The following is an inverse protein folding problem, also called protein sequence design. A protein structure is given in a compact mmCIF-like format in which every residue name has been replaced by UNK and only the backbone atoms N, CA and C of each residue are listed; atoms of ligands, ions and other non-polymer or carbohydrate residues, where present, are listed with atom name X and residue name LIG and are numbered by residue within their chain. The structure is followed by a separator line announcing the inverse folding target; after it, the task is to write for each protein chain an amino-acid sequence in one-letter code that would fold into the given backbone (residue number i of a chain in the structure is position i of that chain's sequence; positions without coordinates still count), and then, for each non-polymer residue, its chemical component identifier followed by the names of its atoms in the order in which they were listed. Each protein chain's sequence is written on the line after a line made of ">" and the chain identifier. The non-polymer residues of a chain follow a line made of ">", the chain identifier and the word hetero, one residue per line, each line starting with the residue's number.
data_IF_972299495730
#
_entry.id   IF_972299495730
#
_cell.length_a   1.000
_cell.length_b   1.000
_cell.length_c   1.000
_cell.angle_alpha   90.00
_cell.angle_beta   90.00
_cell.angle_gamma   90.00
#
_symmetry.space_group_name_H-M   'P 1'
#
loop_
_entity.id
_entity.type
_entity.pdbx_description
1 polymer ?
#
# COMPACT_ATOMS: atom_id res chain seq x y z
N UNK A 1 14.98 23.96 12.90
CA UNK A 1 13.18 23.66 13.82
C UNK A 1 12.55 24.50 12.45
N UNK A 2 11.38 23.56 12.62
CA UNK A 2 9.96 24.20 11.51
C UNK A 2 8.87 23.80 11.69
N UNK A 3 7.78 24.18 11.70
CA UNK A 3 6.73 24.10 12.36
C UNK A 3 5.85 23.98 10.40
N UNK A 4 5.26 23.44 10.69
CA UNK A 4 3.31 22.57 9.42
C UNK A 4 2.27 22.91 10.18
N UNK A 5 1.40 23.46 9.68
CA UNK A 5 0.07 23.41 9.81
C UNK A 5 -0.74 22.76 8.85
N UNK A 6 -1.48 22.00 9.05
CA UNK A 6 -2.62 21.11 8.64
C UNK A 6 -4.28 21.44 8.51
N UNK A 7 -4.50 21.74 7.62
CA UNK A 7 -5.87 21.40 7.58
C UNK A 7 -6.96 20.39 7.54
N UNK A 8 -6.34 19.36 7.18
CA UNK A 8 -6.41 17.38 7.51
C UNK A 8 -6.35 17.21 9.11
N UNK A 9 -7.27 17.02 9.34
CA UNK A 9 -7.11 16.61 11.08
C UNK A 9 -7.25 14.95 10.86
N UNK A 10 -7.26 14.10 9.67
CA UNK A 10 -7.36 12.34 9.25
C UNK A 10 -5.62 12.05 9.54
N UNK A 11 -4.86 12.92 9.49
CA UNK A 11 -3.25 12.39 8.94
C UNK A 11 -2.26 13.45 9.72
N UNK A 12 -2.08 12.84 10.40
CA UNK A 12 -0.72 13.18 11.43
C UNK A 12 0.74 12.54 10.70
N UNK A 13 1.71 13.10 9.99
CA UNK A 13 3.03 12.44 9.58
C UNK A 13 3.57 11.56 10.65
N UNK A 14 4.21 10.27 9.88
CA UNK A 14 5.22 9.91 10.66
C UNK A 14 6.61 10.55 10.86
N UNK A 15 6.83 10.13 12.25
CA UNK A 15 8.23 10.93 12.43
C UNK A 15 9.54 9.89 12.83
N UNK A 16 10.54 9.95 12.14
CA UNK A 16 11.81 8.95 12.03
C UNK A 16 12.65 9.95 12.95
N UNK A 17 12.44 9.38 14.22
CA UNK A 17 13.75 9.62 15.37
C UNK A 17 15.27 9.93 14.84
N UNK A 18 15.08 8.35 14.12
CA UNK A 18 16.26 7.62 13.53
C UNK A 18 17.30 7.93 12.24
N UNK A 19 18.34 8.45 11.90
CA UNK A 19 18.38 8.85 10.28
C UNK A 19 19.74 7.25 10.45
N UNK A 20 20.46 7.65 8.81
CA UNK A 20 21.62 6.77 8.48
C UNK A 20 22.99 7.30 9.48
N UNK A 21 22.54 8.36 9.52
CA UNK A 21 24.12 8.83 10.60
C UNK A 21 23.27 8.64 11.78
N UNK A 22 24.31 9.07 12.91
CA UNK A 22 24.24 8.85 14.45
C UNK A 22 23.22 10.85 14.64
N UNK A 23 22.07 10.41 15.49
CA UNK A 23 21.52 12.21 16.01
C UNK A 23 21.36 12.23 17.24
N UNK A 24 21.71 13.56 17.59
CA UNK A 24 22.13 13.55 19.08
C UNK A 24 20.37 14.18 19.63
N UNK A 25 20.36 14.41 18.64
CA UNK A 25 18.72 15.17 19.54
C UNK A 25 17.80 14.86 18.57
N UNK A 26 16.50 14.59 18.48
CA UNK A 26 15.39 14.64 17.56
C UNK A 26 13.94 14.32 18.58
N UNK A 27 13.34 15.73 17.96
CA UNK A 27 11.66 15.82 18.50
C UNK A 27 11.00 16.10 17.82
N UNK A 28 9.95 15.97 18.23
CA UNK A 28 8.58 16.19 17.46
C UNK A 28 7.02 16.30 18.61
N UNK A 29 7.14 17.69 18.23
CA UNK A 29 5.73 18.22 18.99
C UNK A 29 4.71 18.35 17.79
N UNK A 30 3.55 17.58 18.41
CA UNK A 30 2.28 17.45 17.75
C UNK A 30 0.68 18.29 18.66
N UNK A 31 0.32 18.73 18.02
CA UNK A 31 -0.84 19.87 18.04
C UNK A 31 -1.95 19.06 17.44
N UNK A 32 -2.54 18.33 18.34
CA UNK A 32 -4.16 18.21 17.79
C UNK A 32 -5.41 19.05 18.69
N UNK A 33 -6.38 19.00 18.06
CA UNK A 33 -7.59 19.91 18.56
C UNK A 33 -7.82 18.99 19.71
N UNK A 34 -8.59 18.89 20.99
CA UNK A 34 -8.89 18.13 21.84
C UNK A 34 -10.45 17.44 21.33
N UNK A 35 -10.54 17.23 20.13
CA UNK A 35 -12.18 16.48 19.62
C UNK A 35 -11.21 15.38 18.85
N UNK A 36 -9.87 15.14 18.49
CA UNK A 36 -9.32 14.23 17.97
C UNK A 36 -8.75 13.82 19.09
N UNK A 37 -8.75 11.64 18.80
CA UNK A 37 -7.84 11.10 19.29
C UNK A 37 -6.87 10.17 18.31
N UNK A 38 -5.58 10.10 18.74
CA UNK A 38 -5.17 9.22 17.88
C UNK A 38 -4.25 7.87 18.78
N UNK A 39 -4.52 6.86 18.46
CA UNK A 39 -3.49 5.58 18.66
C UNK A 39 -2.01 5.86 17.90
N UNK A 40 -1.12 5.73 18.99
CA UNK A 40 0.21 5.51 18.70
C UNK A 40 1.04 4.52 18.07
N UNK A 41 2.14 4.33 17.51
CA UNK A 41 2.74 3.15 16.95
C UNK A 41 3.87 3.62 17.13
N UNK A 42 4.55 3.06 18.06
CA UNK A 42 6.06 3.46 18.50
C UNK A 42 7.15 2.28 17.98
N UNK A 43 8.06 2.31 17.03
CA UNK A 43 8.52 2.00 16.68
C UNK A 43 10.23 2.33 17.94
N UNK A 44 10.81 1.47 18.51
CA UNK A 44 11.59 1.78 19.49
C UNK A 44 12.30 0.50 20.20
N UNK A 45 14.03 1.08 20.17
CA UNK A 45 15.03 0.56 20.74
C UNK A 45 15.74 0.94 22.11
N UNK A 46 15.50 2.34 22.11
CA UNK A 46 15.55 2.86 23.26
C UNK A 46 14.50 4.28 24.27
N UNK A 47 14.48 4.10 25.29
CA UNK A 47 13.71 5.38 25.50
C UNK A 47 13.28 6.19 24.72
N UNK A 48 11.99 6.54 24.49
CA UNK A 48 11.14 7.90 24.28
C UNK A 48 10.51 8.68 25.12
N UNK A 49 10.94 10.21 25.65
CA UNK A 49 10.63 10.98 26.19
C UNK A 49 9.20 11.42 25.89
N UNK A 50 8.33 11.70 26.67
CA UNK A 50 7.02 11.94 26.30
C UNK A 50 6.66 12.80 27.32
N UNK A 51 6.79 14.32 26.87
CA UNK A 51 6.42 15.83 27.51
C UNK A 51 4.87 15.88 26.87
N UNK A 52 4.12 16.42 28.22
CA UNK A 52 2.74 17.17 27.58
C UNK A 52 3.20 18.69 28.19
N UNK A 53 3.28 19.56 27.25
CA UNK A 53 3.01 21.30 27.53
C UNK A 53 1.74 22.01 28.36
N UNK A 54 1.93 22.23 29.27
CA UNK A 54 0.48 23.06 29.53
C UNK A 54 0.16 24.24 28.94
N UNK A 55 -0.45 24.19 28.38
CA UNK A 55 -1.07 25.51 27.62
C UNK A 55 -1.89 25.56 26.11
N UNK A 56 -2.85 26.59 26.05
CA UNK A 56 -3.87 26.47 24.49
C UNK A 56 -2.73 26.41 23.71
N UNK A 57 -2.72 25.33 22.88
CA UNK A 57 -1.49 25.24 21.20
C UNK A 57 -0.03 24.67 22.15
N UNK A 58 -0.16 24.10 23.09
CA UNK A 58 1.84 23.34 23.13
C UNK A 58 2.03 21.85 22.57
N UNK A 59 1.06 21.45 22.60
CA UNK A 59 1.17 20.11 22.30
C UNK A 59 1.61 18.93 22.75
N UNK A 60 1.59 17.74 22.39
CA UNK A 60 2.96 16.68 23.18
C UNK A 60 3.79 16.86 22.41
N UNK A 61 4.91 16.69 23.05
CA UNK A 61 6.50 16.21 22.27
C UNK A 61 6.81 15.26 22.51
N UNK A 62 7.08 14.76 21.64
CA UNK A 62 8.26 13.04 21.83
C UNK A 62 9.52 13.29 21.43
N UNK A 63 10.54 12.74 22.15
CA UNK A 63 11.76 13.35 22.36
C UNK A 63 12.57 12.18 22.51
N UNK A 64 14.06 11.97 21.34
CA UNK A 64 14.55 10.84 21.85
C UNK A 64 16.56 11.29 21.56
N UNK A 65 16.81 10.57 22.11
CA UNK A 65 18.50 11.41 22.23
C UNK A 65 19.30 10.35 22.00
N UNK A 66 20.99 10.86 21.50
CA UNK A 66 21.88 10.10 21.29
C UNK A 66 21.45 8.92 20.75
N UNK A 67 20.90 9.03 19.46
CA UNK A 67 20.33 8.01 18.54
C UNK A 67 21.41 7.61 17.75
N UNK A 68 21.74 6.28 17.46
CA UNK A 68 22.66 5.56 16.46
C UNK A 68 22.26 5.67 15.28
N UNK A 69 22.99 5.77 14.38
CA UNK A 69 22.93 5.42 12.98
C UNK A 69 22.13 4.25 12.68
N UNK A 70 21.57 4.26 11.49
CA UNK A 70 20.99 2.86 11.25
C UNK A 70 21.57 2.95 9.86
N UNK A 71 22.52 2.04 9.10
CA UNK A 71 22.72 1.82 8.01
C UNK A 71 21.79 0.84 7.20
N UNK A 72 21.71 1.01 6.03
CA UNK A 72 21.13 -0.37 4.96
C UNK A 72 22.01 -1.34 5.26
N UNK A 73 21.14 -2.36 5.46
CA UNK A 73 22.13 -3.81 5.43
C UNK A 73 21.92 -4.68 4.38
N UNK A 74 22.31 -5.16 3.16
CA UNK A 74 22.56 -6.29 2.55
C UNK A 74 21.61 -7.08 2.66
N UNK A 75 20.37 -7.88 2.16
CA UNK A 75 19.83 -8.65 2.80
C UNK A 75 18.79 -8.53 3.73
N UNK A 76 18.72 -7.49 4.44
CA UNK A 76 17.54 -6.93 5.14
C UNK A 76 16.22 -6.75 4.42
N UNK A 77 15.07 -6.58 6.01
CA UNK A 77 13.76 -6.79 5.22
C UNK A 77 13.34 -5.24 4.65
N UNK A 78 14.26 -4.18 4.47
CA UNK A 78 13.87 -2.69 4.71
C UNK A 78 14.24 -1.96 5.54
N UNK A 79 15.47 -1.05 5.67
CA UNK A 79 15.78 -0.27 6.31
C UNK A 79 14.30 0.73 7.28
N UNK A 80 13.63 0.97 6.71
CA UNK A 80 11.80 1.62 7.07
C UNK A 80 11.29 0.80 8.41
N UNK A 81 11.84 -0.96 8.72
CA UNK A 81 10.86 -1.46 9.20
C UNK A 81 12.13 -1.34 10.85
N UNK A 82 13.00 -1.59 10.58
CA UNK A 82 14.01 -0.88 11.94
C UNK A 82 13.86 0.15 12.27
N UNK A 83 13.77 1.53 11.90
CA UNK A 83 13.89 3.09 12.21
C UNK A 83 12.87 2.81 13.30
N UNK A 84 13.91 3.92 14.36
CA UNK A 84 12.86 4.80 15.46
C UNK A 84 11.84 5.33 15.12
N UNK A 85 10.71 5.16 15.25
CA UNK A 85 9.73 5.86 15.10
C UNK A 85 8.86 6.08 15.46
N UNK A 86 7.65 6.76 15.51
CA UNK A 86 6.31 7.05 15.69
C UNK A 86 5.01 7.24 14.75
N UNK A 87 4.27 6.91 14.38
CA UNK A 87 3.18 6.85 13.28
C UNK A 87 2.05 7.19 14.44
N UNK A 88 0.63 7.71 13.64
CA UNK A 88 -0.23 8.35 14.13
C UNK A 88 -1.29 7.89 13.44
N UNK A 89 -2.57 7.16 14.33
CA UNK A 89 -3.98 6.55 13.92
C UNK A 89 -4.76 7.26 14.28
N UNK A 90 -5.59 8.16 13.91
CA UNK A 90 -7.02 9.10 14.05
C UNK A 90 -7.73 7.69 14.75
N UNK A 91 -8.31 7.40 15.88
CA UNK A 91 -9.04 6.23 16.25
C UNK A 91 -10.18 7.13 16.82
N UNK A 92 -10.55 8.45 17.12
CA UNK A 92 -11.85 8.70 17.68
C UNK A 92 -12.09 10.63 17.19
N UNK A 93 -13.10 11.10 16.95
CA UNK A 93 -13.71 12.34 16.57
C UNK A 93 -14.80 12.39 17.97
N UNK A 94 -14.41 13.25 19.32
CA UNK A 94 -15.42 13.88 19.88
C UNK A 94 -15.95 14.93 19.94
N UNK A 95 -16.70 15.68 19.01
CA UNK A 95 -16.90 16.77 19.01
C UNK A 95 -18.36 17.36 19.74
N UNK A 96 -18.81 18.69 20.19
CA UNK A 96 -19.96 19.27 20.50
C UNK A 96 -21.00 18.69 19.44
N UNK A 97 -21.83 17.72 19.94
CA UNK A 97 -23.04 17.17 19.06
C UNK A 97 -22.26 15.91 17.94
N UNK A 98 -21.48 15.37 17.77
CA UNK A 98 -20.69 14.23 16.80
C UNK A 98 -20.08 13.41 17.76
N UNK A 99 -20.14 12.34 17.78
CA UNK A 99 -18.96 11.06 18.50
C UNK A 99 -18.97 9.56 17.36
N UNK A 100 -17.65 9.67 16.79
CA UNK A 100 -17.24 8.81 15.76
C UNK A 100 -15.97 8.38 16.50
N UNK A 101 -16.27 6.48 16.60
CA UNK A 101 -15.09 5.72 16.97
C UNK A 101 -14.66 5.02 15.34
N UNK A 102 -13.50 5.53 14.77
CA UNK A 102 -12.94 4.95 13.81
C UNK A 102 -12.08 3.56 14.10
N UNK A 103 -12.83 2.80 14.03
CA UNK A 103 -12.63 1.34 14.14
C UNK A 103 -12.26 0.88 12.88
N UNK A 104 -11.59 0.99 12.58
CA UNK A 104 -11.01 0.51 10.59
C UNK A 104 -11.00 -0.88 10.97
N UNK A 105 -11.55 -1.86 10.18
CA UNK A 105 -10.99 -3.49 10.50
C UNK A 105 -10.37 -3.94 8.67
N UNK A 106 -10.34 -4.65 8.65
CA UNK A 106 -9.85 -5.13 7.09
C UNK A 106 -10.95 -5.02 6.52
N UNK A 107 -12.06 -5.81 7.00
CA UNK A 107 -13.43 -5.79 6.26
C UNK A 107 -13.82 -4.83 6.00
N UNK A 108 -14.08 -3.71 6.62
CA UNK A 108 -13.90 -2.41 5.94
C UNK A 108 -13.22 -1.14 5.07
N UNK A 109 -11.98 -1.50 5.65
CA UNK A 109 -10.85 -1.00 4.47
C UNK A 109 -11.45 -1.78 2.82
N UNK A 110 -11.67 -3.22 2.95
CA UNK A 110 -11.64 -3.98 1.78
C UNK A 110 -13.26 -3.35 1.02
N UNK A 111 -14.52 -2.78 1.85
CA UNK A 111 -15.81 -1.99 1.62
C UNK A 111 -15.50 -1.32 0.99
N UNK A 112 -14.57 -0.01 1.60
CA UNK A 112 -15.01 0.98 1.52
C UNK A 112 -13.51 1.33 -0.19
N UNK A 113 -12.46 0.40 -0.42
CA UNK A 113 -11.65 0.26 -1.68
C UNK A 113 -13.05 0.08 -3.00
N UNK A 114 -13.81 -1.60 -2.64
CA UNK A 114 -14.73 -1.54 -3.71
C UNK A 114 -15.67 -0.56 -3.99
N UNK A 115 -16.00 0.29 -3.38
CA UNK A 115 -17.07 1.69 -3.95
C UNK A 115 -16.52 2.81 -4.06
N UNK A 116 -14.83 2.68 -3.97
CA UNK A 116 -14.23 3.87 -4.21
C UNK A 116 -14.15 3.97 -5.63
N UNK A 117 -14.31 5.35 -6.42
CA UNK A 117 -14.05 5.53 -7.82
C UNK A 117 -13.00 5.37 -8.59
N UNK A 118 -11.70 5.31 -7.76
CA UNK A 118 -10.21 5.58 -8.26
C UNK A 118 -9.72 4.03 -7.65
N UNK A 119 -10.72 2.87 -7.26
CA UNK A 119 -10.27 1.90 -6.85
C UNK A 119 -11.13 0.67 -7.76
N UNK A 120 -12.43 0.69 -6.64
CA UNK A 120 -13.20 -0.93 -7.09
C UNK A 120 -14.06 -0.73 -8.32
N UNK A 121 -14.46 0.59 -8.54
CA UNK A 121 -14.90 1.56 -9.66
C UNK A 121 -14.27 2.00 -11.11
N UNK A 122 -13.22 1.77 -10.87
CA UNK A 122 -11.76 2.14 -12.06
C UNK A 122 -12.18 0.15 -12.77
N UNK A 123 -11.85 -0.37 -12.07
CA UNK A 123 -11.68 -1.94 -12.35
C UNK A 123 -12.75 -2.40 -13.29
N UNK A 124 -14.10 -2.04 -13.44
CA UNK A 124 -15.33 -1.94 -13.84
C UNK A 124 -15.14 -1.66 -15.05
N UNK A 125 -14.33 -0.80 -15.72
CA UNK A 125 -14.30 0.23 -16.82
C UNK A 125 -13.96 -1.22 -17.71
N UNK A 126 -14.26 -0.61 -19.36
CA UNK A 126 -14.04 -1.75 -20.18
C UNK A 126 -12.92 -0.82 -21.32
N UNK A 127 -11.77 -1.76 -21.44
CA UNK A 127 -10.80 -1.28 -22.29
C UNK A 127 -11.24 -1.46 -23.86
N UNK A 128 -10.64 -0.11 -24.65
CA UNK A 128 -10.36 -0.45 -26.43
C UNK A 128 -9.61 -0.79 -26.77
N UNK A 129 -9.93 -1.78 -28.01
CA UNK A 129 -8.56 -2.25 -28.94
C UNK A 129 -7.80 -3.53 -28.29
N UNK A 130 -8.15 -4.62 -27.49
CA UNK A 130 -7.88 -5.63 -26.40
C UNK A 130 -8.50 -7.10 -26.95
N UNK A 131 -9.27 -6.59 -28.22
CA UNK A 131 -10.09 -7.55 -28.82
C UNK A 131 -9.15 -8.79 -29.27
N UNK A 132 -7.99 -9.02 -30.04
CA UNK A 132 -7.21 -9.44 -30.35
C UNK A 132 -6.27 -10.77 -29.17
N UNK A 133 -6.19 -9.99 -28.33
CA UNK A 133 -5.44 -10.91 -27.06
C UNK A 133 -6.85 -11.30 -26.52
N UNK A 134 -7.87 -10.73 -26.48
CA UNK A 134 -8.90 -12.10 -25.73
C UNK A 134 -9.04 -13.20 -26.58
N UNK A 135 -9.52 -13.19 -28.37
CA UNK A 135 -9.49 -13.97 -28.92
C UNK A 135 -8.24 -15.22 -29.00
N UNK A 136 -7.40 -14.43 -29.21
CA UNK A 136 -5.86 -15.27 -29.10
C UNK A 136 -5.97 -16.19 -27.91
N UNK A 137 -5.82 -15.54 -26.37
CA UNK A 137 -6.07 -16.51 -25.09
C UNK A 137 -7.36 -17.43 -24.98
N UNK A 138 -8.75 -17.28 -26.27
CA UNK A 138 -9.48 -17.77 -25.53
C UNK A 138 -9.32 -19.19 -26.42
N UNK A 139 -8.55 -19.36 -27.39
CA UNK A 139 -8.07 -20.67 -28.06
C UNK A 139 -7.25 -21.64 -27.01
N UNK A 140 -6.96 -20.78 -26.20
CA UNK A 140 -6.04 -21.50 -25.35
C UNK A 140 -6.54 -22.67 -24.42
N UNK A 141 -5.86 -23.80 -24.15
CA UNK A 141 -6.62 -24.98 -23.17
C UNK A 141 -5.93 -24.55 -21.53
N UNK A 142 -4.85 -24.25 -21.42
CA UNK A 142 -4.73 -24.06 -19.88
C UNK A 142 -4.57 -22.89 -19.39
N UNK A 143 -4.89 -22.46 -18.46
CA UNK A 143 -5.00 -21.26 -17.57
C UNK A 143 -3.67 -20.68 -17.62
N UNK A 144 -2.82 -21.68 -17.20
CA UNK A 144 -1.37 -20.90 -17.01
C UNK A 144 -0.86 -20.10 -18.18
N UNK A 145 -1.38 -21.24 -19.48
CA UNK A 145 -0.65 -19.92 -20.71
C UNK A 145 -1.31 -19.14 -20.83
N UNK A 146 -2.84 -18.91 -20.55
CA UNK A 146 -3.91 -17.85 -20.92
C UNK A 146 -3.16 -16.64 -19.86
N UNK A 147 -2.64 -16.81 -18.70
CA UNK A 147 -2.26 -16.00 -17.34
C UNK A 147 -1.03 -15.30 -18.27
N UNK A 148 0.04 -16.20 -18.46
CA UNK A 148 1.31 -15.95 -19.62
C UNK A 148 1.13 -14.77 -20.43
N UNK A 149 -0.07 -15.56 -21.35
CA UNK A 149 -0.54 -14.35 -22.70
C UNK A 149 -0.68 -12.95 -22.17
N UNK A 150 -1.78 -12.78 -21.44
CA UNK A 150 -2.12 -11.68 -20.72
C UNK A 150 -1.37 -11.01 -20.14
N UNK A 151 -0.46 -11.69 -19.58
CA UNK A 151 0.68 -10.60 -18.76
C UNK A 151 1.77 -10.33 -19.39
N UNK A 152 2.19 -11.02 -20.04
CA UNK A 152 3.46 -10.45 -21.26
C UNK A 152 2.80 -9.52 -21.80
N UNK A 153 1.20 -9.41 -22.23
CA UNK A 153 0.37 -8.49 -23.61
C UNK A 153 0.67 -7.17 -22.74
N UNK A 154 0.51 -7.12 -21.39
CA UNK A 154 -0.34 -5.34 -20.45
C UNK A 154 1.73 -5.64 -20.27
N UNK A 155 2.44 -6.13 -19.99
CA UNK A 155 4.00 -6.26 -19.30
C UNK A 155 4.84 -4.99 -20.63
N UNK A 156 4.75 -5.69 -22.25
CA UNK A 156 4.93 -5.06 -23.33
C UNK A 156 4.11 -3.86 -23.49
N UNK A 157 3.16 -3.67 -23.73
CA UNK A 157 2.06 -2.74 -24.50
C UNK A 157 2.42 -1.16 -22.99
N UNK A 158 2.28 -1.23 -21.34
CA UNK A 158 2.54 -0.24 -20.22
C UNK A 158 3.69 0.21 -20.10
N UNK A 159 3.76 1.11 -20.16
CA UNK A 159 4.95 1.94 -19.64
C UNK A 159 4.79 2.40 -18.31
N UNK A 160 5.92 2.39 -16.91
CA UNK A 160 5.27 2.52 -15.90
C UNK A 160 6.34 3.75 -15.54
N UNK A 161 5.33 4.81 -15.66
CA UNK A 161 5.95 6.17 -14.75
C UNK A 161 6.91 6.48 -13.21
N UNK A 162 7.13 5.34 -13.21
CA UNK A 162 7.46 5.39 -11.50
C UNK A 162 7.17 5.57 -10.38
N UNK A 163 5.77 5.88 -10.60
CA UNK A 163 4.65 6.30 -9.57
C UNK A 163 4.35 5.16 -8.77
N UNK A 164 4.28 4.34 -7.19
CA UNK A 164 3.72 4.21 -6.40
C UNK A 164 2.43 4.91 -5.75
N UNK A 165 1.57 4.15 -6.00
CA UNK A 165 0.34 4.38 -5.69
C UNK A 165 -0.85 2.93 -5.48
N UNK A 166 -1.48 3.49 -4.36
CA UNK A 166 -2.58 2.34 -4.82
C UNK A 166 -4.26 2.79 -5.47
N UNK A 167 -4.21 3.37 -5.25
CA UNK A 167 -5.57 4.39 -6.27
C UNK A 167 -4.75 4.62 -7.65
N UNK A 168 -5.93 4.69 -8.78
CA UNK A 168 -5.62 5.25 -10.11
C UNK A 168 -5.63 6.69 -10.41
N UNK A 169 -4.88 6.91 -11.03
CA UNK A 169 -4.91 8.56 -11.73
C UNK A 169 -5.28 8.93 -12.00
N UNK A 170 -5.55 8.42 -13.38
CA UNK A 170 -6.53 8.61 -14.20
C UNK A 170 -7.64 8.22 -14.94
N UNK A 171 -7.61 6.68 -14.47
CA UNK A 171 -8.66 5.73 -14.56
C UNK A 171 -8.32 4.80 -15.86
N UNK A 172 -8.21 3.57 -15.79
CA UNK A 172 -7.83 2.76 -16.56
C UNK A 172 -7.54 2.49 -18.09
N UNK A 173 -8.72 3.07 -18.49
CA UNK A 173 -8.92 3.80 -19.96
C UNK A 173 -8.27 5.06 -20.70
N UNK A 174 -7.67 5.52 -19.62
CA UNK A 174 -6.64 6.60 -20.42
C UNK A 174 -5.17 6.33 -20.15
N UNK A 175 -5.10 5.38 -19.03
CA UNK A 175 -3.92 4.39 -19.01
C UNK A 175 -3.51 3.84 -20.06
N UNK A 176 -4.13 3.23 -20.60
CA UNK A 176 -4.25 2.16 -21.59
C UNK A 176 -4.07 2.78 -23.05
N UNK A 177 -4.95 3.99 -23.06
CA UNK A 177 -4.69 5.08 -24.30
C UNK A 177 -3.32 5.43 -24.43
N UNK A 178 -2.70 5.89 -22.92
CA UNK A 178 -1.94 6.65 -23.30
C UNK A 178 -0.38 5.57 -23.14
N UNK A 179 -0.40 4.43 -22.91
CA UNK A 179 0.72 3.45 -22.44
C UNK A 179 1.34 3.36 -21.65
N UNK A 180 1.23 4.61 -20.80
CA UNK A 180 2.04 4.77 -19.57
C UNK A 180 1.10 5.73 -18.48
N UNK A 181 1.57 4.55 -16.72
CA UNK A 181 0.28 5.10 -16.12
C UNK A 181 0.77 4.90 -14.90
N UNK A 182 0.86 4.65 -13.63
CA UNK A 182 1.29 4.47 -12.19
C UNK A 182 1.02 2.86 -12.10
N UNK A 183 1.93 2.12 -11.39
CA UNK A 183 1.70 0.99 -10.89
C UNK A 183 0.36 0.43 -11.06
N UNK A 184 -0.52 0.85 -9.81
CA UNK A 184 -1.98 0.54 -10.06
C UNK A 184 -2.57 0.52 -11.07
N UNK A 185 -2.75 1.41 -11.94
CA UNK A 185 -3.09 1.32 -13.23
C UNK A 185 -2.89 0.27 -14.12
N UNK A 186 -1.51 -0.02 -14.41
CA UNK A 186 -1.33 -0.97 -15.03
C UNK A 186 -1.30 -2.37 -14.37
N UNK A 187 -1.26 -2.53 -13.13
CA UNK A 187 -1.98 -3.79 -12.66
C UNK A 187 -3.75 -4.27 -12.84
N UNK A 188 -4.48 -3.12 -12.27
CA UNK A 188 -6.06 -2.81 -12.66
C UNK A 188 -6.12 -3.42 -14.31
N UNK A 189 -5.14 -3.04 -15.08
CA UNK A 189 -5.62 -3.30 -16.88
C UNK A 189 -5.54 -4.73 -16.74
N UNK A 190 -4.59 -5.49 -15.95
CA UNK A 190 -3.92 -6.61 -15.97
C UNK A 190 -4.96 -7.31 -15.44
N UNK A 191 -5.57 -7.15 -14.17
CA UNK A 191 -6.76 -7.60 -13.90
C UNK A 191 -8.35 -7.53 -14.24
N UNK A 192 -8.32 -6.32 -14.85
CA UNK A 192 -9.10 -6.29 -16.06
C UNK A 192 -9.52 -6.88 -17.24
N UNK A 193 -8.19 -7.66 -17.86
CA UNK A 193 -7.98 -7.98 -19.09
C UNK A 193 -8.24 -9.85 -18.57
N UNK A 194 -7.82 -9.99 -17.37
CA UNK A 194 -8.23 -11.62 -16.44
C UNK A 194 -9.31 -11.79 -16.85
N UNK A 195 -10.15 -10.75 -16.19
CA UNK A 195 -11.29 -10.73 -15.88
C UNK A 195 -12.19 -11.03 -17.10
N UNK A 196 -12.02 -10.67 -18.10
CA UNK A 196 -12.45 -10.37 -19.41
C UNK A 196 -12.32 -11.68 -20.17
N UNK A 197 -11.10 -12.20 -19.84
CA UNK A 197 -10.86 -13.72 -20.54
C UNK A 197 -11.54 -14.65 -19.46
N UNK A 198 -12.42 -14.41 -18.25
CA UNK A 198 -12.55 -15.42 -17.47
C UNK A 198 -11.67 -16.03 -16.44
N UNK A 199 -10.84 -15.32 -16.51
CA UNK A 199 -9.94 -15.91 -15.06
C UNK A 199 -10.13 -14.48 -14.19
N UNK A 200 -10.45 -15.42 -12.29
CA UNK A 200 -10.53 -14.94 -11.12
C UNK A 200 -9.29 -14.44 -10.83
N UNK A 201 -9.25 -12.81 -11.08
CA UNK A 201 -8.12 -12.06 -10.98
C UNK A 201 -8.63 -11.25 -9.89
N UNK A 202 -7.73 -10.27 -8.33
CA UNK A 202 -7.97 -9.51 -7.26
C UNK A 202 -7.16 -8.91 -7.22
N UNK A 203 -7.36 -7.94 -6.82
CA UNK A 203 -6.50 -6.49 -6.57
C UNK A 203 -5.93 -7.20 -5.52
N UNK A 204 -4.57 -7.41 -5.29
CA UNK A 204 -3.44 -7.27 -4.17
C UNK A 204 -2.89 -6.02 -3.33
N UNK A 205 -3.27 -5.52 -2.73
CA UNK A 205 -2.20 -4.15 -1.63
C UNK A 205 -1.57 -5.04 -0.98
N UNK A 206 -0.25 -3.88 -1.56
CA UNK A 206 0.93 -4.37 -0.97
C UNK A 206 1.69 -3.40 -0.76
N UNK A 207 2.94 -3.41 0.26
CA UNK A 207 4.44 -2.90 0.59
C UNK A 207 5.15 -2.99 0.14
N UNK A 208 5.99 -1.94 -0.72
CA UNK A 208 7.26 -2.51 -0.80
C UNK A 208 8.28 -2.70 0.33
N UNK A 209 9.61 -2.73 -0.05
CA UNK A 209 10.02 -3.02 1.22
C UNK A 209 10.89 -1.59 1.63
N UNK A 210 10.78 -0.73 0.57
CA UNK A 210 11.41 0.64 0.84
C UNK A 210 10.55 1.52 1.70
N UNK A 211 8.77 1.00 1.71
CA UNK A 211 7.54 1.71 2.46
C UNK A 211 8.04 1.27 4.38
N UNK A 212 8.06 0.11 3.66
CA UNK A 212 7.95 -0.59 5.17
C UNK A 212 6.70 -1.59 5.27
N UNK A 213 6.96 -2.75 6.34
CA UNK A 213 6.05 -3.73 6.76
C UNK A 213 4.80 -3.47 7.01
N UNK A 214 3.40 -4.26 6.57
CA UNK A 214 2.32 -3.89 7.03
C UNK A 214 2.18 -5.13 8.77
N UNK A 215 1.52 -4.54 9.81
CA UNK A 215 1.58 -5.11 10.66
C UNK A 215 -0.31 -5.49 10.71
N UNK A 216 -0.54 -6.92 10.43
CA UNK A 216 -1.78 -7.76 10.26
C UNK A 216 -2.79 -6.72 11.48
N UNK A 217 -2.21 -6.72 12.82
CA UNK A 217 -3.08 -6.02 13.91
C UNK A 217 -3.90 -4.73 13.64
N UNK A 218 -3.02 -3.91 12.62
CA UNK A 218 -3.42 -2.49 12.87
C UNK A 218 -3.84 -2.26 11.33
N UNK A 219 -5.35 -2.13 11.53
CA UNK A 219 -5.61 -1.92 9.97
C UNK A 219 -5.18 -0.23 9.50
N UNK A 220 -4.24 -0.10 8.66
CA UNK A 220 -3.83 1.35 8.16
C UNK A 220 -3.40 1.10 6.50
N UNK A 221 -4.93 1.65 5.81
CA UNK A 221 -4.82 1.38 4.55
C UNK A 221 -2.96 2.21 3.84
N UNK A 222 -2.93 3.18 4.75
CA UNK A 222 -1.50 3.70 4.06
C UNK A 222 -0.26 3.45 4.13
N UNK A 223 -0.35 2.14 4.76
CA UNK A 223 0.57 1.18 5.16
C UNK A 223 0.96 0.47 3.31
N UNK A 224 0.06 0.34 2.83
CA UNK A 224 0.45 0.20 1.48
C UNK A 224 0.55 1.43 0.47
N UNK A 225 1.56 0.47 -0.99
CA UNK A 225 2.05 1.76 -1.46
C UNK A 225 1.64 1.55 -2.69
N UNK A 226 1.29 0.28 -3.31
CA UNK A 226 1.17 -0.30 -4.69
C UNK A 226 -0.22 -1.60 -4.95
N UNK A 227 -0.54 -1.74 -5.92
CA UNK A 227 -1.75 -2.85 -5.98
C UNK A 227 -0.78 -3.87 -7.07
N UNK A 228 -0.73 -5.25 -6.60
CA UNK A 228 -0.96 -6.04 -7.20
C UNK A 228 -1.84 -7.28 -8.33
N UNK A 229 -1.49 -7.68 -9.35
CA UNK A 229 -2.71 -8.72 -9.70
C UNK A 229 -2.65 -9.99 -8.84
N UNK A 230 -3.66 -10.70 -7.72
CA UNK A 230 -3.52 -11.77 -7.66
C UNK A 230 -4.17 -12.78 -8.19
N UNK A 231 -3.98 -13.96 -8.57
CA UNK A 231 -4.74 -15.05 -9.35
C UNK A 231 -4.41 -16.58 -8.89
N UNK A 232 -5.19 -16.91 -7.94
CA UNK A 232 -5.26 -18.24 -7.63
C UNK A 232 -5.87 -19.40 -8.29
N UNK A 233 -5.16 -19.99 -8.82
CA UNK A 233 -5.32 -21.52 -9.95
C UNK A 233 -5.02 -22.85 -9.44
N UNK A 234 -6.31 -23.73 -8.53
CA UNK A 234 -6.63 -24.97 -7.69
C UNK A 234 -5.14 -24.15 -6.88
N UNK A 235 -4.16 -24.82 -6.55
CA UNK A 235 -3.29 -24.68 -5.51
C UNK A 235 -2.07 -23.52 -5.55
N UNK A 236 -1.88 -23.78 -7.19
CA UNK A 236 -1.01 -22.70 -7.54
C UNK A 236 -1.74 -21.20 -7.48
N UNK A 237 -0.74 -20.33 -6.66
CA UNK A 237 -0.71 -18.51 -6.60
C UNK A 237 -0.04 -17.94 -7.10
N UNK A 238 -0.61 -17.08 -7.98
CA UNK A 238 0.29 -16.16 -8.71
C UNK A 238 -0.17 -14.60 -8.40
N UNK A 239 1.22 -14.00 -7.94
CA UNK A 239 1.36 -12.53 -7.59
C UNK A 239 2.18 -11.67 -8.65
N UNK A 240 1.25 -10.90 -9.30
CA UNK A 240 1.87 -10.68 -10.44
C UNK A 240 2.41 -9.21 -10.53
N UNK A 241 3.32 -8.25 -10.93
CA UNK A 241 3.64 -6.80 -11.26
C UNK A 241 4.12 -6.81 -12.82
N UNK A 242 2.77 -6.25 -13.38
CA UNK A 242 2.94 -5.87 -15.25
C UNK A 242 3.58 -4.74 -15.24
N UNK A 243 3.94 -3.97 -13.88
CA UNK A 243 4.89 -2.62 -14.21
C UNK A 243 5.91 -2.59 -14.33
N UNK A 244 6.36 -4.05 -13.77
CA UNK A 244 7.66 -4.11 -13.92
C UNK A 244 8.28 -5.08 -14.88
N UNK A 245 9.57 -4.70 -16.07
CA UNK A 245 9.71 -5.36 -17.58
C UNK A 245 10.33 -6.67 -17.27
N UNK A 246 11.01 -6.60 -16.18
CA UNK A 246 12.03 -7.91 -15.77
C UNK A 246 10.81 -8.66 -14.95
N UNK A 247 10.22 -8.71 -13.99
CA UNK A 247 9.70 -9.61 -13.48
C UNK A 247 8.52 -10.59 -14.17
N UNK A 248 9.16 -12.09 -14.10
CA UNK A 248 8.23 -13.03 -14.62
C UNK A 248 7.13 -13.10 -14.53
N UNK A 249 5.72 -13.50 -15.19
CA UNK A 249 4.26 -13.63 -14.35
C UNK A 249 4.45 -14.66 -13.09
N UNK A 250 5.22 -15.85 -12.77
CA UNK A 250 5.33 -16.83 -12.33
C UNK A 250 6.52 -16.67 -10.34
N UNK A 251 7.08 -15.27 -11.18
CA UNK A 251 7.79 -15.01 -9.83
C UNK A 251 7.50 -14.07 -9.16
N UNK A 252 7.31 -14.32 -7.98
CA UNK A 252 6.55 -13.10 -6.70
C UNK A 252 7.78 -12.15 -6.78
N UNK A 253 7.37 -10.39 -7.26
CA UNK A 253 8.27 -9.67 -7.03
C UNK A 253 8.91 -9.42 -6.07
N UNK A 254 10.33 -9.06 -6.52
CA UNK A 254 11.07 -9.05 -5.24
C UNK A 254 11.20 -7.79 -3.96
N UNK A 255 10.52 -7.05 -4.36
CA UNK A 255 10.37 -5.79 -3.62
C UNK A 255 9.24 -6.04 -2.82
N UNK A 256 8.57 -7.00 -3.02
CA UNK A 256 7.09 -7.59 -1.73
C UNK A 256 7.30 -8.78 -1.16
N UNK A 257 8.69 -9.62 -1.21
CA UNK A 257 8.66 -10.75 -0.62
C UNK A 257 9.09 -10.57 1.29
N UNK A 258 8.35 -11.33 1.71
CA UNK A 258 8.76 -11.78 3.37
C UNK A 258 7.60 -9.88 3.79
N UNK A 259 6.66 -9.07 3.30
CA UNK A 259 5.28 -8.92 3.77
C UNK A 259 3.87 -9.29 4.09
N UNK A 260 3.30 -8.71 4.98
CA UNK A 260 1.97 -8.78 4.41
C UNK A 260 1.28 -8.32 3.32
N UNK A 261 -0.12 -8.50 2.74
CA UNK A 261 -0.40 -8.14 1.51
C UNK A 261 -2.02 -8.20 1.60
N UNK A 262 -3.29 -7.25 1.38
CA UNK A 262 -4.60 -7.88 1.50
C UNK A 262 -4.90 -7.81 0.18
N UNK A 263 -5.62 -9.28 -0.12
CA UNK A 263 -6.54 -9.48 -1.09
C UNK A 263 -7.87 -8.78 -1.03
N UNK A 264 -8.29 -7.92 -1.98
CA UNK A 264 -9.24 -6.66 -2.08
C UNK A 264 -10.35 -8.07 -2.22
N UNK A 265 -10.81 -8.28 -1.64
CA UNK A 265 -12.00 -9.81 -1.98
C UNK A 265 -13.23 -9.43 -1.01
N UNK A 266 -14.64 -9.89 -0.95
CA UNK A 266 -15.70 -9.92 0.51
C UNK A 266 -15.44 -11.23 1.08
N UNK A 267 -14.70 -11.93 0.54
CA UNK A 267 -14.10 -13.45 1.13
C UNK A 267 -13.26 -13.45 2.36
N UNK A 268 -12.20 -12.16 2.36
CA UNK A 268 -10.88 -11.80 3.02
C UNK A 268 -11.39 -10.82 4.30
N UNK A 269 -11.03 -11.29 5.28
CA UNK A 269 -10.94 -10.96 6.76
C UNK A 269 -9.69 -10.34 7.35
N UNK A 270 -8.36 -10.84 6.65
CA UNK A 270 -7.33 -10.41 7.25
C UNK A 270 -6.01 -10.83 5.81
N UNK A 271 -4.87 -10.47 6.94
CA UNK A 271 -3.73 -9.90 5.90
C UNK A 271 -3.55 -11.48 5.41
N UNK A 272 -2.64 -11.85 4.12
CA UNK A 272 -2.34 -12.92 3.60
C UNK A 272 -0.28 -12.45 3.80
N UNK A 273 0.42 -13.53 3.95
CA UNK A 273 2.31 -13.04 3.87
C UNK A 273 1.92 -13.55 2.59
N UNK A 274 3.25 -12.73 1.94
CA UNK A 274 4.07 -13.22 0.49
C UNK A 274 5.20 -13.69 0.88
N UNK A 275 5.62 -15.07 0.78
CA UNK A 275 6.34 -15.62 1.09
C UNK A 275 7.36 -15.90 -0.66
N UNK A 276 9.13 -15.96 -0.48
CA UNK A 276 9.51 -16.22 -2.04
C UNK A 276 9.30 -17.34 -2.61
N UNK A 277 8.78 -17.65 -3.90
CA UNK A 277 9.02 -19.06 -4.30
C UNK A 277 10.18 -20.04 -4.04
N UNK A 278 9.93 -20.93 -3.83
CA UNK A 278 11.19 -21.71 -3.47
C UNK A 278 11.75 -22.22 -4.31
#
# INVERSE_FOLDING_TARGET
>A
KYKKTRKSYSYIPTWNFQQSIPVQYSAYNVIVPEYFQFTLLVTKRQEMEKKVSPGINEGTWYIMRNIKGLKDEPYSSGRIDYLQRIDFQLSTINAPGYYEEIRTTWVKIIKELQEDEDFGLALKKNLRGVGDILTSVSAMQKTSERIRAIYNYVQRNMQWNNVYDIYSDKGIKEAWDKKNANITDINFILINLFKEAGIAAKPLLVSTKDHGMVNALYPFLRRFNAVLAYVKDGDVEYIMNAADKYNPYNLVPYDVINTNALVVDKSVETLIPITGTD
#
